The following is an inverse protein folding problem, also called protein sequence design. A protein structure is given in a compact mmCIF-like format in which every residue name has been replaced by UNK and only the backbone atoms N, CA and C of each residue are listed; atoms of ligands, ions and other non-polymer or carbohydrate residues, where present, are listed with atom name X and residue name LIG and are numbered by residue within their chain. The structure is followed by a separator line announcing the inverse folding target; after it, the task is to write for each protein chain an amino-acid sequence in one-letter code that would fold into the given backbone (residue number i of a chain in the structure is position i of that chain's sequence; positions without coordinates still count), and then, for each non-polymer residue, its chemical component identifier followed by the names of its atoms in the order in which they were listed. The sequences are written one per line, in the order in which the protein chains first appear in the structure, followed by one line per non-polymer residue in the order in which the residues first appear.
data_IF_942286515240
#
_entry.id   IF_942286515240
#
_cell.length_a   1.000
_cell.length_b   1.000
_cell.length_c   1.000
_cell.angle_alpha   90.00
_cell.angle_beta   90.00
_cell.angle_gamma   90.00
#
_symmetry.space_group_name_H-M   'P 1'
#
loop_
_entity.id
_entity.type
_entity.pdbx_description
1 polymer ?
#
# COMPACT_ATOMS: atom_id res chain seq x y z
N UNK A 1 20.54 30.12 14.31
CA UNK A 1 21.31 29.99 13.18
C UNK A 1 22.62 28.69 12.78
N UNK A 2 22.90 28.39 13.77
CA UNK A 2 23.54 26.66 13.74
C UNK A 2 22.75 25.68 13.60
N UNK A 3 21.35 25.51 13.42
CA UNK A 3 20.79 24.13 13.58
C UNK A 3 20.43 24.02 11.92
N UNK A 4 19.86 25.76 11.51
CA UNK A 4 19.56 25.45 10.05
C UNK A 4 21.18 25.30 8.91
N UNK A 5 21.93 25.62 9.33
CA UNK A 5 23.33 25.23 8.31
C UNK A 5 23.45 23.81 8.52
N UNK A 6 23.40 23.15 9.36
CA UNK A 6 23.48 21.51 9.63
C UNK A 6 22.47 20.69 9.12
N UNK A 7 20.83 21.22 8.94
CA UNK A 7 20.25 20.78 8.02
C UNK A 7 20.43 20.61 6.60
N UNK A 8 20.38 21.66 5.93
CA UNK A 8 21.69 21.87 4.25
C UNK A 8 22.98 21.55 4.19
N UNK A 9 24.07 21.40 5.35
CA UNK A 9 24.72 20.72 4.65
C UNK A 9 24.53 18.66 4.80
N UNK A 10 23.43 18.76 5.27
CA UNK A 10 23.28 17.05 5.70
C UNK A 10 22.43 16.62 4.44
N UNK A 11 22.03 17.31 3.37
CA UNK A 11 21.69 17.12 2.18
C UNK A 11 22.24 17.13 1.06
N UNK A 12 23.19 18.13 1.05
CA UNK A 12 24.35 17.81 0.37
C UNK A 12 25.42 16.58 0.60
N UNK A 13 25.47 15.74 1.36
CA UNK A 13 26.26 14.48 2.01
C UNK A 13 25.35 13.07 1.31
N UNK A 14 24.28 13.52 1.66
CA UNK A 14 23.55 12.23 1.04
C UNK A 14 23.23 12.38 -0.48
N UNK A 15 23.86 11.88 -1.21
CA UNK A 15 23.99 12.02 -2.69
C UNK A 15 22.15 12.05 -3.15
N UNK A 16 21.68 12.60 -4.34
CA UNK A 16 20.53 12.11 -4.54
C UNK A 16 20.31 11.00 -4.98
N UNK A 17 19.47 10.33 -5.16
CA UNK A 17 18.94 8.60 -5.55
C UNK A 17 18.93 8.55 -6.98
N UNK A 18 19.49 7.81 -7.04
CA UNK A 18 19.84 7.12 -8.58
C UNK A 18 18.41 7.18 -9.73
N UNK A 19 18.13 7.62 -10.32
CA UNK A 19 17.16 7.56 -11.44
C UNK A 19 17.18 6.68 -12.66
N UNK A 20 16.33 5.64 -11.83
CA UNK A 20 16.20 4.84 -13.26
C UNK A 20 15.72 5.01 -14.57
N UNK A 21 15.85 4.85 -15.43
CA UNK A 21 14.92 4.94 -16.70
C UNK A 21 13.64 4.81 -16.79
N UNK A 22 12.65 4.98 -17.53
CA UNK A 22 11.52 4.70 -17.99
C UNK A 22 11.24 3.35 -18.31
N UNK A 23 10.31 2.85 -17.65
CA UNK A 23 10.34 1.32 -18.34
C UNK A 23 9.99 0.86 -19.86
N UNK A 24 10.75 0.33 -20.11
CA UNK A 24 10.69 -0.25 -21.87
C UNK A 24 10.25 -1.13 -21.98
N UNK A 25 9.08 -1.08 -22.81
CA UNK A 25 7.74 -1.82 -23.41
C UNK A 25 8.47 -3.53 -23.84
N UNK A 26 9.55 -3.32 -24.44
CA UNK A 26 10.24 -5.09 -24.23
C UNK A 26 9.98 -5.96 -23.02
N UNK A 27 10.22 -4.87 -21.40
CA UNK A 27 9.90 -5.27 -20.40
C UNK A 27 8.63 -6.27 -20.64
N UNK A 28 7.72 -5.58 -20.72
CA UNK A 28 6.07 -5.88 -20.77
C UNK A 28 6.17 -7.23 -22.06
N UNK A 29 6.32 -7.05 -23.01
CA UNK A 29 6.34 -8.08 -23.71
C UNK A 29 6.97 -9.27 -23.42
N UNK A 30 8.09 -9.46 -22.74
CA UNK A 30 8.83 -10.08 -22.59
C UNK A 30 8.42 -10.65 -20.75
N UNK A 31 7.29 -10.26 -20.25
CA UNK A 31 6.56 -10.59 -18.84
C UNK A 31 7.30 -10.64 -17.74
N UNK A 32 7.88 -9.90 -17.64
CA UNK A 32 9.37 -9.19 -16.90
C UNK A 32 8.79 -7.63 -16.17
N UNK A 33 7.59 -7.14 -16.91
CA UNK A 33 6.86 -5.71 -15.67
C UNK A 33 5.35 -5.50 -16.67
N UNK A 34 4.85 -4.92 -15.85
CA UNK A 34 3.82 -3.81 -16.51
C UNK A 34 4.14 -2.45 -16.71
N UNK A 35 4.72 -2.16 -17.59
CA UNK A 35 4.96 -0.47 -17.57
C UNK A 35 3.99 0.15 -17.61
N UNK A 36 4.03 1.79 -17.87
CA UNK A 36 2.80 2.64 -18.19
C UNK A 36 1.83 3.15 -17.00
N UNK A 37 2.54 2.89 -15.82
CA UNK A 37 1.90 3.17 -14.39
C UNK A 37 2.75 4.14 -13.78
N UNK A 38 1.89 4.80 -12.59
CA UNK A 38 2.25 6.12 -11.87
C UNK A 38 2.26 5.41 -10.31
N UNK A 39 3.67 5.36 -9.91
CA UNK A 39 3.59 4.95 -8.41
C UNK A 39 2.95 3.84 -7.75
N UNK A 40 2.68 2.58 -8.70
CA UNK A 40 2.04 1.39 -7.98
C UNK A 40 2.54 0.91 -6.22
N UNK A 41 1.58 2.02 -5.96
CA UNK A 41 2.17 2.15 -4.12
C UNK A 41 1.95 0.83 -3.61
N UNK A 42 0.46 0.32 -3.93
CA UNK A 42 -0.16 -0.63 -3.10
C UNK A 42 -0.73 -1.82 -4.31
N UNK A 43 -1.10 -3.27 -4.01
CA UNK A 43 -1.59 -3.84 -5.25
C UNK A 43 -2.59 -4.94 -4.09
N UNK A 44 -3.62 -5.01 -4.77
CA UNK A 44 -4.36 -6.25 -4.25
C UNK A 44 -5.02 -7.52 -5.17
N UNK A 45 -5.15 -8.85 -5.09
CA UNK A 45 -6.03 -9.56 -5.77
C UNK A 45 -7.43 -9.25 -6.19
N UNK A 46 -7.70 -8.91 -6.73
CA UNK A 46 -9.19 -9.34 -7.43
C UNK A 46 -9.77 -10.67 -7.36
N UNK A 47 -11.27 -11.25 -6.26
CA UNK A 47 -12.07 -12.31 -6.52
C UNK A 47 -11.92 -12.54 -7.87
N UNK A 48 -11.58 -13.70 -7.87
CA UNK A 48 -11.25 -15.21 -8.85
C UNK A 48 -9.58 -14.93 -9.49
N UNK A 49 -9.00 -14.08 -9.37
CA UNK A 49 -7.61 -14.18 -9.41
C UNK A 49 -7.54 -13.66 -10.55
N UNK A 50 -7.89 -12.92 -11.67
CA UNK A 50 -7.86 -13.05 -12.88
C UNK A 50 -7.26 -11.64 -13.23
N UNK A 51 -7.44 -10.60 -12.31
CA UNK A 51 -7.15 -9.61 -12.12
C UNK A 51 -6.49 -8.91 -10.82
N UNK A 52 -5.51 -7.90 -10.59
CA UNK A 52 -5.47 -7.11 -9.44
C UNK A 52 -5.73 -5.90 -9.67
N UNK A 53 -5.57 -5.13 -8.27
CA UNK A 53 -6.49 -4.05 -8.08
C UNK A 53 -4.75 -2.88 -7.82
N UNK A 54 -4.47 -2.11 -7.97
CA UNK A 54 -2.71 -1.11 -8.60
C UNK A 54 -3.48 0.24 -7.91
N UNK A 55 -3.25 0.65 -6.47
CA UNK A 55 -3.46 2.06 -5.81
C UNK A 55 -2.35 2.46 -6.78
N UNK A 56 -2.61 3.59 -7.62
CA UNK A 56 -1.64 4.64 -8.08
C UNK A 56 -1.43 5.75 -7.32
N UNK A 57 -0.82 6.00 -6.31
CA UNK A 57 -0.46 6.92 -5.53
C UNK A 57 0.14 8.51 -6.46
N UNK A 58 -0.44 9.25 -6.27
CA UNK A 58 0.11 10.53 -7.04
C UNK A 58 0.97 11.05 -6.29
N UNK A 59 2.58 11.79 -6.93
CA UNK A 59 3.57 12.21 -5.96
C UNK A 59 2.90 13.24 -4.94
N UNK A 60 3.22 13.38 -4.01
CA UNK A 60 3.85 14.14 -2.99
C UNK A 60 4.26 15.08 -3.44
N UNK A 61 4.41 16.48 -3.88
CA UNK A 61 5.03 17.45 -4.24
C UNK A 61 5.47 18.22 -3.16
N UNK A 62 7.15 18.13 -3.03
CA UNK A 62 7.68 18.54 -1.88
C UNK A 62 7.22 19.73 -2.27
N UNK A 63 6.86 20.32 -2.63
CA UNK A 63 6.30 22.30 -3.34
C UNK A 63 4.94 22.46 -2.28
N UNK A 64 4.18 21.11 -2.03
CA UNK A 64 2.93 21.84 -1.92
C UNK A 64 2.73 22.62 -0.59
N UNK A 65 3.33 23.82 -1.10
CA UNK A 65 2.65 24.78 -0.49
C UNK A 65 0.94 24.93 -0.27
N UNK A 66 0.50 25.13 0.69
CA UNK A 66 -0.82 25.06 0.92
C UNK A 66 -1.70 26.01 0.81
N UNK A 67 -0.80 26.85 -0.43
CA UNK A 67 -1.77 27.74 -2.05
C UNK A 67 -0.97 27.54 -3.19
N UNK A 68 -0.49 26.32 -3.18
CA UNK A 68 -0.35 25.55 -4.70
C UNK A 68 -1.61 24.77 -4.83
N UNK A 69 -2.12 25.92 -6.21
CA UNK A 69 -3.67 25.03 -6.83
C UNK A 69 -3.85 23.94 -6.79
N UNK A 70 -4.85 23.67 -5.97
CA UNK A 70 -4.88 21.65 -6.27
C UNK A 70 -5.29 21.56 -7.65
N UNK A 71 -5.78 22.42 -8.55
CA UNK A 71 -5.58 21.78 -10.11
C UNK A 71 -4.79 21.30 -10.27
N UNK A 72 -3.60 21.81 -9.74
CA UNK A 72 -2.06 21.35 -10.18
C UNK A 72 -1.51 19.33 -10.29
N UNK A 73 -2.01 19.03 -8.47
CA UNK A 73 -1.48 18.06 -8.66
C UNK A 73 -2.56 17.02 -9.76
N UNK A 74 -1.89 16.12 -10.09
CA UNK A 74 -2.37 15.24 -10.55
C UNK A 74 -3.16 14.11 -9.42
N UNK A 75 -4.50 13.66 -9.72
CA UNK A 75 -4.70 12.97 -8.47
C UNK A 75 -4.57 11.48 -9.08
N UNK A 76 -4.33 10.69 -8.15
CA UNK A 76 -3.93 9.19 -8.00
C UNK A 76 -5.21 8.70 -8.49
N UNK A 77 -5.06 7.24 -8.92
CA UNK A 77 -6.51 6.19 -9.06
C UNK A 77 -6.33 4.82 -8.59
N UNK A 78 -7.36 4.49 -9.13
CA UNK A 78 -7.53 3.25 -8.81
C UNK A 78 -7.20 2.35 -10.29
N UNK A 79 -6.43 1.24 -10.82
CA UNK A 79 -6.51 0.63 -11.53
C UNK A 79 -6.15 -0.79 -11.63
N UNK A 80 -7.19 -1.29 -12.57
CA UNK A 80 -7.56 -2.87 -12.53
C UNK A 80 -6.52 -3.25 -13.78
N UNK A 81 -5.53 -4.22 -13.73
CA UNK A 81 -4.62 -5.27 -14.24
C UNK A 81 -5.08 -6.63 -14.55
N UNK A 82 -5.26 -6.84 -15.81
CA UNK A 82 -5.53 -8.83 -15.89
C UNK A 82 -4.26 -9.37 -16.17
N UNK A 83 -4.07 -9.78 -15.22
CA UNK A 83 -2.54 -10.83 -15.40
C UNK A 83 -2.44 -11.75 -16.19
N UNK A 84 -3.56 -12.02 -17.66
CA UNK A 84 -2.82 -12.66 -18.63
C UNK A 84 -2.58 -12.22 -19.91
N UNK A 85 -2.76 -10.78 -19.74
CA UNK A 85 -2.57 -9.91 -21.33
C UNK A 85 -2.17 -9.14 -20.51
N UNK A 86 -1.73 -8.57 -19.31
CA UNK A 86 -1.83 -6.99 -19.04
C UNK A 86 -3.02 -6.22 -19.16
N UNK A 87 -3.85 -6.59 -19.92
CA UNK A 87 -4.82 -5.57 -19.99
C UNK A 87 -5.47 -4.52 -18.80
N UNK A 88 -6.00 -3.08 -18.89
CA UNK A 88 -5.93 -2.18 -18.10
C UNK A 88 -7.45 -1.91 -18.28
N UNK A 89 -7.50 -1.50 -17.24
CA UNK A 89 -9.05 -0.27 -16.40
C UNK A 89 -9.06 -0.05 -15.90
N UNK A 90 -9.36 1.41 -15.63
CA UNK A 90 -9.54 2.13 -14.98
C UNK A 90 -10.79 2.30 -13.63
N UNK A 91 -10.56 1.94 -12.43
CA UNK A 91 -11.44 1.50 -12.13
C UNK A 91 -12.24 2.85 -11.05
N UNK A 92 -11.06 3.80 -10.16
CA UNK A 92 -11.77 5.25 -10.29
C UNK A 92 -10.46 6.43 -10.05
N UNK A 93 -10.84 7.45 -10.60
CA UNK A 93 -12.06 8.17 -10.50
C UNK A 93 -12.63 7.59 -11.76
N UNK A 94 -13.98 7.21 -12.29
CA UNK A 94 -14.63 6.59 -13.16
C UNK A 94 -14.05 7.68 -14.51
N UNK A 95 -14.33 6.92 -15.35
CA UNK A 95 -14.39 7.65 -16.91
C UNK A 95 -15.75 8.17 -16.94
N UNK A 96 -15.34 9.81 -17.59
CA UNK A 96 -17.01 10.41 -17.41
C UNK A 96 -17.71 10.15 -18.68
N UNK A 97 -17.29 9.66 -19.36
CA UNK A 97 -18.12 8.80 -20.36
C UNK A 97 -18.33 7.29 -20.39
N UNK A 98 -18.13 6.75 -19.10
CA UNK A 98 -18.46 5.10 -18.97
C UNK A 98 -19.95 5.29 -18.90
N UNK A 99 -20.87 4.80 -19.19
CA UNK A 99 -22.13 4.64 -18.79
C UNK A 99 -22.44 4.02 -17.24
N UNK A 100 -21.86 2.77 -17.30
CA UNK A 100 -21.97 1.79 -16.22
C UNK A 100 -21.30 2.18 -14.81
N UNK A 101 -20.31 3.17 -15.01
CA UNK A 101 -20.06 3.70 -13.38
C UNK A 101 -20.40 5.29 -13.28
N UNK A 102 -21.83 6.01 -12.83
CA UNK A 102 -22.36 6.98 -12.86
C UNK A 102 -21.82 7.31 -11.68
N UNK A 103 -21.47 8.25 -11.84
CA UNK A 103 -20.52 9.50 -10.76
C UNK A 103 -21.22 10.86 -10.76
N UNK A 104 -21.98 11.28 -9.13
CA UNK A 104 -21.38 10.63 -8.05
C UNK A 104 -22.20 9.22 -8.07
N UNK A 105 -22.36 8.73 -7.29
CA UNK A 105 -23.04 6.96 -7.13
C UNK A 105 -24.04 7.44 -6.64
N UNK A 106 -25.36 6.30 -7.43
CA UNK A 106 -26.71 6.89 -6.72
C UNK A 106 -26.85 6.49 -5.65
N UNK A 107 -27.76 7.43 -4.74
CA UNK A 107 -28.50 7.22 -3.45
C UNK A 107 -28.42 5.68 -2.96
N UNK A 108 -27.43 5.13 -2.14
CA UNK A 108 -27.45 3.61 -1.83
C UNK A 108 -28.70 3.52 -0.31
N UNK A 109 -29.38 2.46 -0.34
CA UNK A 109 -30.04 2.14 0.97
C UNK A 109 -29.08 1.64 2.08
N UNK A 110 -28.22 0.97 1.73
CA UNK A 110 -27.00 0.52 2.87
C UNK A 110 -25.72 0.99 1.89
N UNK A 111 -25.81 2.37 3.32
CA UNK A 111 -24.43 2.58 3.44
C UNK A 111 -22.80 1.80 4.14
N UNK A 112 -21.95 2.03 3.52
CA UNK A 112 -20.94 1.09 4.56
C UNK A 112 -19.95 2.53 4.90
N UNK A 113 -19.36 2.10 6.14
CA UNK A 113 -18.77 2.63 6.70
C UNK A 113 -19.41 3.89 7.92
N UNK A 114 -18.96 5.27 8.02
CA UNK A 114 -19.06 5.75 9.44
C UNK A 114 -20.56 6.33 9.01
N UNK A 115 -21.57 6.66 9.98
CA UNK A 115 -22.57 7.29 9.92
C UNK A 115 -21.89 8.96 9.61
N UNK A 116 -21.09 9.52 10.11
CA UNK A 116 -20.20 10.86 9.75
C UNK A 116 -19.60 11.18 7.95
N UNK A 117 -19.38 10.12 7.66
CA UNK A 117 -19.05 10.15 6.57
C UNK A 117 -19.47 11.19 5.14
N UNK A 118 -19.07 11.88 5.28
CA UNK A 118 -20.10 13.10 4.34
C UNK A 118 -20.39 12.81 2.60
N UNK A 119 -20.12 11.73 2.25
CA UNK A 119 -20.31 11.28 0.58
C UNK A 119 -19.18 10.73 0.25
N UNK A 120 -19.18 10.46 -1.37
CA UNK A 120 -18.19 10.03 -1.97
C UNK A 120 -16.95 11.27 -1.78
N UNK A 121 -15.96 10.62 -2.01
CA UNK A 121 -14.72 11.38 -2.07
C UNK A 121 -14.88 12.35 -3.94
N UNK A 122 -13.94 13.54 -3.75
CA UNK A 122 -13.49 14.24 -4.67
C UNK A 122 -12.83 13.45 -5.95
N UNK A 123 -13.10 13.29 -7.43
CA UNK A 123 -12.80 12.13 -7.99
C UNK A 123 -10.86 13.38 -8.59
N UNK A 124 -11.52 15.08 -8.73
CA UNK A 124 -10.28 15.64 -8.33
C UNK A 124 -9.07 15.56 -7.77
N UNK A 125 -9.00 15.03 -6.69
CA UNK A 125 -8.54 15.23 -5.61
C UNK A 125 -8.14 14.16 -4.68
N UNK A 126 -8.68 13.02 -5.28
CA UNK A 126 -8.66 11.39 -5.03
C UNK A 126 -7.30 10.90 -4.82
N UNK A 127 -6.37 10.66 -3.93
CA UNK A 127 -4.96 10.47 -3.24
C UNK A 127 -5.05 9.31 -2.82
N UNK A 128 -4.92 8.37 -3.42
CA UNK A 128 -5.40 6.69 -2.71
C UNK A 128 -3.71 6.39 -2.28
N UNK A 129 -4.07 5.37 -1.08
CA UNK A 129 -2.52 4.51 -0.92
C UNK A 129 -2.82 3.56 -0.69
N UNK A 130 -2.70 2.71 0.34
CA UNK A 130 -2.75 1.50 0.94
C UNK A 130 -4.11 0.80 0.68
N UNK A 131 -4.21 0.09 0.25
CA UNK A 131 -5.06 -0.63 -0.05
C UNK A 131 -5.49 -2.26 0.27
N UNK A 132 -6.75 -2.70 0.81
CA UNK A 132 -7.26 -4.12 1.02
C UNK A 132 -8.57 -4.60 0.34
N UNK A 133 -8.42 -6.17 -0.28
CA UNK A 133 -9.43 -7.03 -0.95
C UNK A 133 -10.26 -7.25 0.17
N UNK A 134 -11.56 -7.44 0.52
CA UNK A 134 -11.83 -8.71 1.74
C UNK A 134 -13.38 -8.92 1.03
N UNK A 135 -14.18 -9.57 1.93
CA UNK A 135 -15.51 -9.49 1.59
C UNK A 135 -16.40 -9.20 3.20
N UNK A 136 -17.86 -9.12 2.90
CA UNK A 136 -18.49 -9.01 3.83
C UNK A 136 -19.25 -10.11 4.07
N UNK A 137 -19.52 -10.62 5.42
CA UNK A 137 -20.76 -11.69 5.64
C UNK A 137 -21.19 -12.21 5.07
N UNK A 138 -21.89 -11.82 4.16
CA UNK A 138 -22.53 -12.14 2.88
C UNK A 138 -21.90 -12.39 1.83
N UNK A 139 -20.63 -12.25 1.69
CA UNK A 139 -19.75 -12.90 0.53
C UNK A 139 -19.56 -11.80 -0.59
N UNK A 140 -20.01 -10.79 0.02
CA UNK A 140 -20.04 -9.33 -1.20
C UNK A 140 -18.24 -9.12 -1.24
N UNK A 141 -17.88 -8.53 -2.26
CA UNK A 141 -16.35 -8.51 -2.48
C UNK A 141 -16.38 -6.80 -2.18
N UNK A 142 -15.37 -6.44 -1.44
CA UNK A 142 -15.14 -5.10 -0.87
C UNK A 142 -13.65 -4.83 -1.27
N UNK A 143 -13.48 -3.13 -1.48
CA UNK A 143 -12.21 -2.96 -1.41
C UNK A 143 -12.00 -1.79 -0.25
N UNK A 144 -10.92 -1.55 0.10
CA UNK A 144 -10.81 -0.23 1.31
C UNK A 144 -9.93 0.67 0.69
N UNK A 145 -9.63 1.65 0.85
CA UNK A 145 -8.37 2.75 0.42
C UNK A 145 -8.61 3.63 1.22
N UNK A 146 -7.04 3.81 1.83
CA UNK A 146 -6.89 5.21 2.75
C UNK A 146 -6.73 5.94 1.47
N UNK A 147 -7.34 7.14 1.64
CA UNK A 147 -7.25 8.22 0.58
C UNK A 147 -6.63 9.46 1.60
N UNK A 148 -6.08 10.30 1.19
CA UNK A 148 -5.51 11.27 1.79
C UNK A 148 -6.10 12.91 1.26
N UNK A 149 -7.00 12.56 -0.38
CA UNK A 149 -6.97 13.75 -1.00
C UNK A 149 -8.45 14.47 -0.81
N UNK A 150 -8.18 15.51 -0.09
CA UNK A 150 -9.88 16.16 -0.29
C UNK A 150 -10.24 15.94 1.58
N UNK A 151 -10.15 14.61 1.69
CA UNK A 151 -9.96 14.43 3.40
C UNK A 151 -9.00 12.95 3.68
N UNK A 152 -8.50 12.82 5.18
CA UNK A 152 -8.40 11.46 5.44
C UNK A 152 -9.40 10.90 5.81
N UNK A 153 -9.27 9.70 5.20
CA UNK A 153 -10.04 8.52 5.44
C UNK A 153 -9.84 7.67 4.88
N UNK A 154 -10.90 6.29 5.05
CA UNK A 154 -10.93 4.86 4.54
C UNK A 154 -12.00 5.40 3.60
N UNK A 155 -12.30 5.11 2.20
CA UNK A 155 -12.65 4.93 1.22
C UNK A 155 -13.10 3.80 1.32
N UNK A 156 -14.80 2.80 1.12
CA UNK A 156 -15.31 2.29 0.98
C UNK A 156 -15.99 1.52 -0.22
N UNK A 157 -15.14 0.42 -1.08
CA UNK A 157 -15.93 0.10 -2.02
C UNK A 157 -16.74 -1.28 -2.56
N UNK A 158 -17.56 -1.74 -2.86
CA UNK A 158 -18.07 -2.83 -3.51
C UNK A 158 -17.77 -3.31 -4.62
N UNK A 159 -16.97 -4.32 -5.06
CA UNK A 159 -16.48 -4.86 -6.01
C UNK A 159 -17.59 -5.82 -7.43
N UNK A 160 -17.63 -4.84 -7.94
CA UNK A 160 -18.49 -5.64 -8.92
C UNK A 160 -18.05 -6.64 -9.81
N UNK A 161 -18.61 -7.24 -10.93
CA UNK A 161 -18.32 -8.19 -11.75
C UNK A 161 -17.10 -8.80 -11.76
N UNK A 162 -17.10 -10.01 -12.01
CA UNK A 162 -15.59 -10.89 -12.30
C UNK A 162 -14.93 -10.80 -13.49
N UNK A 163 -15.62 -10.76 -14.66
CA UNK A 163 -14.62 -10.57 -16.25
C UNK A 163 -14.32 -9.76 -16.44
N UNK A 164 -14.82 -8.32 -15.79
CA UNK A 164 -14.64 -6.56 -16.18
C UNK A 164 -14.84 -6.26 -14.75
N UNK A 165 -14.14 -5.82 -13.94
CA UNK A 165 -14.03 -5.55 -12.56
C UNK A 165 -14.70 -4.10 -12.77
N UNK A 166 -14.96 -3.63 -11.54
CA UNK A 166 -15.98 -2.41 -11.48
C UNK A 166 -15.57 -1.89 -9.72
N UNK A 167 -15.85 -0.85 -9.46
CA UNK A 167 -16.04 -0.52 -7.84
C UNK A 167 -17.26 0.83 -7.81
N UNK A 168 -17.82 0.14 -7.30
CA UNK A 168 -18.94 1.45 -6.71
C UNK A 168 -19.07 2.08 -5.51
N UNK A 169 -18.79 2.73 -5.00
CA UNK A 169 -18.54 3.57 -3.74
C UNK A 169 -20.02 3.35 -2.89
N UNK A 170 -19.91 2.99 -1.62
CA UNK A 170 -20.58 2.64 -0.54
C UNK A 170 -20.46 3.57 0.85
N UNK A 171 -19.43 3.79 0.99
CA UNK A 171 -19.45 4.86 1.87
C UNK A 171 -17.76 5.07 2.57
N UNK A 172 -17.24 5.89 3.42
CA UNK A 172 -16.25 5.99 4.16
C UNK A 172 -16.13 5.96 5.74
N UNK A 173 -14.83 5.69 6.29
CA UNK A 173 -14.47 6.31 7.36
C UNK A 173 -13.69 7.17 7.66
N UNK A 174 -14.38 8.84 7.91
CA UNK A 174 -13.24 10.15 7.69
C UNK A 174 -12.37 9.62 9.18
N UNK A 175 -11.13 10.37 8.98
CA UNK A 175 -10.18 10.16 10.22
C UNK A 175 -10.22 11.48 11.15
N UNK A 176 -9.47 11.37 12.45
CA UNK A 176 -9.33 12.18 13.27
C UNK A 176 -8.39 13.22 12.43
N UNK A 177 -8.40 14.51 12.98
CA UNK A 177 -7.56 15.68 12.91
C UNK A 177 -5.89 15.40 12.98
N UNK A 178 -5.22 15.61 12.77
CA UNK A 178 -3.93 15.57 12.84
C UNK A 178 -2.96 14.21 12.96
N UNK A 179 -4.00 13.16 12.21
CA UNK A 179 -3.29 11.82 11.51
C UNK A 179 -3.02 12.09 10.30
N UNK A 180 -2.31 11.02 10.04
CA UNK A 180 -1.82 10.60 8.58
C UNK A 180 -1.71 8.98 8.04
N UNK A 181 -2.77 8.45 7.77
CA UNK A 181 -2.93 6.56 7.42
C UNK A 181 -1.83 6.51 6.37
N UNK A 182 -1.63 5.54 6.24
CA UNK A 182 -1.18 4.71 5.49
C UNK A 182 -1.70 3.46 4.59
N UNK A 183 -1.56 2.50 5.61
CA UNK A 183 -2.38 1.38 4.90
C UNK A 183 -3.46 0.55 6.02
N UNK A 184 -4.14 -0.47 5.10
CA UNK A 184 -5.44 -0.62 6.14
C UNK A 184 -5.88 -2.33 5.41
N UNK A 185 -6.46 -2.67 6.70
CA UNK A 185 -6.78 -4.94 6.37
C UNK A 185 -7.66 -4.75 7.14
N UNK A 186 -8.68 -5.23 6.12
CA UNK A 186 -9.93 -5.82 6.27
C UNK A 186 -9.78 -7.11 7.47
N UNK A 187 -10.59 -6.77 8.73
CA UNK A 187 -10.69 -7.84 10.23
C UNK A 187 -11.88 -8.80 10.01
N UNK A 188 -11.57 -10.49 9.93
CA UNK A 188 -12.69 -10.90 9.36
C UNK A 188 -13.85 -11.17 10.54
N UNK A 189 -13.77 -10.41 11.81
CA UNK A 189 -14.39 -10.34 12.78
C UNK A 189 -15.43 -9.24 12.21
N UNK A 190 -15.21 -8.10 11.49
CA UNK A 190 -15.95 -7.09 10.85
C UNK A 190 -15.02 -6.01 11.11
N UNK A 191 -15.34 -4.74 10.07
CA UNK A 191 -14.21 -3.33 10.25
C UNK A 191 -12.91 -3.74 9.60
N UNK A 192 -12.68 -2.84 10.21
CA UNK A 192 -10.72 -2.82 9.46
C UNK A 192 -9.94 -2.34 10.41
N UNK A 193 -8.91 -2.65 10.61
CA UNK A 193 -7.48 -2.48 11.36
C UNK A 193 -7.03 -1.23 10.16
N UNK A 194 -6.25 0.03 10.80
CA UNK A 194 -5.59 1.30 9.56
C UNK A 194 -4.40 1.57 10.42
N UNK A 195 -3.37 1.85 10.00
CA UNK A 195 -1.88 2.49 10.78
C UNK A 195 -2.41 3.69 10.78
N UNK A 196 -1.60 4.58 11.53
CA UNK A 196 -1.74 5.98 11.83
C UNK A 196 0.28 6.42 11.53
N UNK A 197 0.74 6.51 10.54
CA UNK A 197 2.10 6.43 10.26
C UNK A 197 3.11 7.82 11.52
N UNK A 198 2.17 8.84 11.31
CA UNK A 198 2.76 9.80 11.81
C UNK A 198 1.33 10.84 12.26
N UNK A 199 1.88 12.31 12.91
CA UNK A 199 0.80 13.27 12.52
C UNK A 199 1.84 13.66 11.45
N UNK A 200 0.44 14.74 10.49
CA UNK A 200 0.72 15.23 9.34
C UNK A 200 2.23 15.93 8.66
N UNK A 201 2.76 15.19 8.07
CA UNK A 201 4.34 16.12 7.37
C UNK A 201 4.18 17.02 6.43
N UNK A 202 3.25 18.05 6.91
CA UNK A 202 2.63 19.29 5.85
C UNK A 202 3.76 20.45 5.86
N UNK A 203 4.78 20.88 5.11
CA UNK A 203 5.38 22.21 5.31
C UNK A 203 6.68 22.05 5.53
N UNK A 204 7.49 23.17 5.84
CA UNK A 204 8.86 22.65 6.61
C UNK A 204 8.95 23.35 7.92
N UNK A 205 7.96 23.34 8.64
CA UNK A 205 8.01 23.59 10.08
C UNK A 205 8.71 22.64 10.81
N UNK A 206 9.30 23.11 12.55
CA UNK A 206 10.05 22.90 13.08
C UNK A 206 9.34 21.36 13.85
N UNK A 207 7.76 21.26 14.10
CA UNK A 207 7.12 20.18 13.94
C UNK A 207 7.83 19.33 12.49
N UNK A 208 7.59 19.35 11.37
CA UNK A 208 7.63 18.17 10.24
C UNK A 208 9.19 17.71 10.68
N UNK A 209 10.33 18.63 11.06
CA UNK A 209 11.55 18.18 11.11
C UNK A 209 11.52 17.18 12.10
N UNK A 210 10.93 17.63 13.49
CA UNK A 210 11.11 17.00 14.53
C UNK A 210 10.55 15.66 14.27
N UNK A 211 9.53 15.40 13.36
CA UNK A 211 8.76 14.42 13.40
C UNK A 211 9.94 13.09 12.55
N UNK A 212 10.19 14.00 11.63
CA UNK A 212 11.10 13.18 10.91
C UNK A 212 12.00 13.03 11.75
N UNK A 213 12.98 13.66 12.62
CA UNK A 213 14.09 13.40 13.54
C UNK A 213 13.39 11.97 14.26
N UNK A 214 12.27 11.89 14.98
CA UNK A 214 11.43 10.65 15.52
C UNK A 214 11.65 9.63 14.84
N UNK A 215 11.34 9.67 13.70
CA UNK A 215 11.15 8.52 12.69
C UNK A 215 12.76 7.78 12.24
N UNK A 216 13.62 9.10 12.08
CA UNK A 216 14.82 8.55 11.46
C UNK A 216 15.40 7.13 13.18
N UNK A 217 15.03 7.76 14.40
CA UNK A 217 15.74 7.68 15.35
C UNK A 217 14.78 6.27 15.61
N UNK A 218 14.51 5.86 15.28
CA UNK A 218 12.97 4.78 15.34
C UNK A 218 12.06 5.09 16.93
N UNK A 219 11.44 6.36 17.20
CA UNK A 219 10.80 6.51 18.03
C UNK A 219 9.67 6.33 17.49
N UNK A 220 8.58 6.20 18.69
CA UNK A 220 7.17 6.22 18.41
C UNK A 220 6.38 7.67 17.53
N UNK A 221 6.12 7.65 16.51
CA UNK A 221 5.21 8.77 15.68
C UNK A 221 3.60 8.36 15.62
N UNK A 222 3.43 7.11 15.53
CA UNK A 222 1.64 6.71 15.26
C UNK A 222 1.60 5.35 15.97
N UNK A 223 1.00 4.64 15.42
CA UNK A 223 -0.36 3.79 16.04
C UNK A 223 -0.92 2.78 15.47
N UNK A 224 -1.46 1.90 15.68
CA UNK A 224 -2.80 1.11 14.91
C UNK A 224 -3.98 1.05 15.23
N UNK A 225 -5.43 1.73 14.60
CA UNK A 225 -6.09 1.68 14.92
C UNK A 225 -7.56 0.28 14.34
N UNK A 226 -7.87 0.12 14.96
CA UNK A 226 -9.32 -0.41 14.79
C UNK A 226 -10.50 -0.03 14.58
N UNK A 227 -11.73 -0.16 13.45
CA UNK A 227 -12.62 0.38 12.98
C UNK A 227 -13.37 -0.53 13.35
N UNK A 228 -14.89 -0.40 14.04
CA UNK A 228 -15.94 -1.44 13.68
C UNK A 228 -17.19 -0.07 13.98
N UNK A 229 -18.11 -0.64 13.34
CA UNK A 229 -19.57 0.21 13.26
C UNK A 229 -20.39 0.48 14.51
N UNK A 230 -19.75 -0.12 15.75
CA UNK A 230 -20.46 -0.28 16.91
C UNK A 230 -19.70 0.50 17.85
N UNK A 231 -17.92 0.52 17.53
CA UNK A 231 -17.21 1.06 18.37
C UNK A 231 -16.58 2.38 17.58
N UNK A 232 -16.80 2.56 16.56
CA UNK A 232 -16.02 3.70 15.72
C UNK A 232 -14.67 3.27 16.04
N UNK A 233 -13.58 4.15 15.72
CA UNK A 233 -12.34 4.28 15.75
C UNK A 233 -11.72 4.24 17.40
N UNK A 234 -10.60 2.75 17.52
CA UNK A 234 -10.01 2.85 18.21
C UNK A 234 -8.58 2.46 18.15
N UNK A 235 -8.02 3.22 19.11
CA UNK A 235 -6.44 2.87 19.24
C UNK A 235 -6.13 1.72 20.06
N UNK A 236 -5.32 0.47 19.07
CA UNK A 236 -5.61 -0.82 19.86
C UNK A 236 -3.90 -0.31 20.99
N UNK A 237 -3.87 -1.15 22.04
CA UNK A 237 -3.16 -1.05 22.99
C UNK A 237 -1.58 -1.42 22.37
N UNK A 238 -0.75 -1.33 22.92
CA UNK A 238 0.79 -1.74 22.81
C UNK A 238 0.74 -1.28 21.06
N UNK A 239 0.31 -1.06 20.33
CA UNK A 239 0.27 -0.77 19.19
C UNK A 239 1.32 0.26 18.35
N UNK A 240 1.72 1.62 19.93
CA UNK A 240 2.52 2.78 19.14
C UNK A 240 4.16 2.20 18.80
N UNK A 241 4.45 2.75 17.05
CA UNK A 241 5.33 2.23 16.93
C UNK A 241 5.79 3.50 15.80
N UNK A 242 7.11 3.48 15.35
CA UNK A 242 8.31 4.28 14.43
C UNK A 242 7.41 4.07 13.06
N UNK A 243 6.87 5.31 12.57
CA UNK A 243 6.05 5.05 11.42
C UNK A 243 5.53 3.69 10.67
N UNK A 244 4.38 3.53 11.81
CA UNK A 244 3.62 2.44 11.09
C UNK A 244 2.81 2.25 10.01
N UNK A 245 3.55 1.61 8.96
CA UNK A 245 3.22 1.65 7.71
C UNK A 245 2.40 0.04 6.95
N UNK A 246 2.50 -0.65 6.39
CA UNK A 246 1.97 -1.76 6.23
C UNK A 246 1.09 -2.13 7.41
N UNK A 247 -0.39 -2.87 6.92
CA UNK A 247 -0.60 -3.50 8.40
C UNK A 247 -1.40 -4.76 7.37
N UNK A 248 -1.28 -6.42 8.02
CA UNK A 248 -2.14 -7.46 7.93
C UNK A 248 -2.69 -7.96 9.43
N UNK A 249 -3.97 -8.49 8.74
CA UNK A 249 -4.62 -9.31 9.48
C UNK A 249 -5.01 -10.36 9.85
N UNK A 250 -4.29 -11.58 10.46
CA UNK A 250 -4.39 -13.01 10.30
C UNK A 250 -5.85 -13.44 9.92
N UNK A 251 -5.79 -14.38 9.46
CA UNK A 251 -7.25 -14.77 8.47
C UNK A 251 -7.98 -15.16 9.86
N UNK A 252 -7.85 -15.80 10.62
CA UNK A 252 -8.51 -15.95 11.92
C UNK A 252 -8.89 -14.56 12.82
N UNK A 253 -8.50 -13.42 12.63
CA UNK A 253 -8.44 -12.34 13.13
C UNK A 253 -7.76 -12.40 14.63
N UNK A 254 -7.14 -13.63 15.32
CA UNK A 254 -5.81 -13.73 16.13
C UNK A 254 -4.96 -12.85 16.36
N UNK A 255 -4.77 -12.10 15.25
CA UNK A 255 -3.29 -11.42 15.53
C UNK A 255 -3.15 -10.11 14.26
N UNK A 256 -2.27 -9.29 14.49
CA UNK A 256 -2.23 -8.04 13.61
C UNK A 256 -0.50 -7.94 13.35
N UNK A 257 -0.32 -7.94 12.04
CA UNK A 257 1.27 -7.65 12.03
C UNK A 257 1.47 -6.49 11.49
N UNK A 258 2.32 -5.47 11.57
CA UNK A 258 2.71 -4.04 11.21
C UNK A 258 3.97 -3.79 10.63
N UNK A 259 3.99 -3.31 9.99
CA UNK A 259 5.47 -3.16 9.32
C UNK A 259 6.15 -1.66 10.28
N UNK A 260 7.15 -1.51 10.32
CA UNK A 260 7.45 -0.35 11.46
C UNK A 260 8.34 0.51 10.81
N UNK A 261 8.39 1.13 9.90
CA UNK A 261 9.21 1.72 8.25
C UNK A 261 10.50 2.17 9.29
N UNK A 262 10.48 3.13 10.36
CA UNK A 262 11.38 3.73 10.75
C UNK A 262 12.32 2.98 11.86
N UNK A 263 11.57 2.06 12.62
CA UNK A 263 12.35 1.42 12.96
C UNK A 263 13.04 -0.34 12.50
N UNK A 264 12.78 -0.25 11.17
CA UNK A 264 13.07 -1.35 10.50
C UNK A 264 12.60 -2.87 11.27
N UNK A 265 11.72 -3.07 11.47
CA UNK A 265 11.03 -4.02 12.13
C UNK A 265 9.88 -4.29 11.50
N UNK A 266 8.73 -5.90 12.17
CA UNK A 266 8.13 -6.36 12.01
C UNK A 266 7.57 -6.33 13.35
N UNK A 267 6.22 -5.80 13.78
CA UNK A 267 6.07 -6.30 15.29
C UNK A 267 4.59 -7.27 14.58
N UNK A 268 3.90 -8.32 15.70
CA UNK A 268 2.86 -8.75 15.75
C UNK A 268 2.01 -8.32 16.92
N UNK A 269 1.20 -8.42 16.96
CA UNK A 269 -0.04 -8.29 18.26
C UNK A 269 -1.05 -9.71 18.33
N UNK A 270 -0.73 -9.98 19.44
CA UNK A 270 -1.37 -11.34 19.84
C UNK A 270 -2.80 -11.19 20.58
N UNK A 271 -3.95 -11.17 20.40
CA UNK A 271 -4.72 -11.03 21.83
C UNK A 271 -5.66 -12.49 22.31
N UNK A 272 -4.81 -12.42 23.50
CA UNK A 272 -5.06 -13.47 24.34
C UNK A 272 -6.31 -13.52 25.18
N UNK A 273 -7.20 -13.00 25.05
CA UNK A 273 -8.14 -12.58 26.05
C UNK A 273 -8.52 -10.97 26.50
N UNK A 274 -9.45 -10.19 27.39
CA UNK A 274 -9.70 -9.28 27.45
C UNK A 274 -8.52 -8.05 27.91
N UNK A 275 -7.36 -8.69 27.97
CA UNK A 275 -5.60 -8.06 28.07
C UNK A 275 -5.40 -6.76 26.92
N UNK A 276 -4.76 -6.13 27.29
CA UNK A 276 -3.33 -5.42 25.73
C UNK A 276 -2.67 -6.41 25.35
N UNK A 277 -2.84 -6.62 24.21
CA UNK A 277 -2.00 -7.80 23.10
C UNK A 277 -0.88 -7.64 23.45
N UNK A 278 -0.48 -9.03 23.47
CA UNK A 278 1.03 -9.19 23.37
C UNK A 278 1.56 -8.71 22.50
N UNK A 279 2.84 -8.14 21.90
CA UNK A 279 3.52 -7.60 20.82
C UNK A 279 5.24 -8.36 21.05
N UNK A 280 5.68 -8.78 20.05
CA UNK A 280 6.79 -9.58 19.93
C UNK A 280 7.09 -8.67 18.23
N UNK A 281 8.90 -8.90 17.98
CA UNK A 281 8.72 -7.89 16.61
C UNK A 281 9.90 -9.18 16.30
N UNK A 282 10.65 -8.45 14.73
CA UNK A 282 11.71 -9.42 14.18
C UNK A 282 12.03 -7.92 13.34
N UNK A 283 13.65 -7.70 13.62
CA UNK A 283 14.28 -6.59 12.91
C UNK A 283 14.60 -7.29 11.52
N UNK A 284 14.24 -6.14 10.64
CA UNK A 284 14.77 -6.63 8.89
C UNK A 284 15.81 -5.24 8.47
N UNK A 285 16.60 -5.58 7.78
CA UNK A 285 17.89 -4.87 7.17
C UNK A 285 17.00 -3.57 6.64
N UNK A 286 15.79 -3.81 5.78
CA UNK A 286 15.41 -2.60 4.65
C UNK A 286 14.36 -2.24 5.97
N UNK A 287 13.94 -0.55 5.62
CA UNK A 287 12.45 0.01 6.01
C UNK A 287 11.49 -0.72 5.37
N UNK A 288 10.30 -1.57 6.37
CA UNK A 288 9.27 -2.21 5.86
C UNK A 288 7.99 -1.66 4.69
N UNK A 289 7.57 -1.33 4.32
CA UNK A 289 6.33 -0.91 3.75
C UNK A 289 5.09 -1.95 3.61
N UNK A 290 4.21 -2.17 2.89
CA UNK A 290 3.31 -2.95 2.89
C UNK A 290 3.32 -4.02 2.75
N UNK A 291 2.13 -5.02 3.56
CA UNK A 291 2.12 -6.21 4.01
C UNK A 291 1.34 -7.23 3.37
N UNK A 292 1.75 -8.27 2.76
CA UNK A 292 0.49 -9.94 1.82
C UNK A 292 0.79 -10.55 2.37
N UNK A 293 0.05 -11.35 1.84
CA UNK A 293 -0.42 -12.99 2.45
C UNK A 293 -0.40 -13.50 1.48
N UNK A 294 0.89 -14.59 1.64
CA UNK A 294 1.17 -15.57 0.88
C UNK A 294 -0.13 -16.70 0.52
N UNK A 295 -0.30 -17.81 -0.52
CA UNK A 295 -1.01 -19.13 -0.34
C UNK A 295 -0.92 -19.81 0.57
N UNK A 296 0.62 -19.82 1.34
CA UNK A 296 1.23 -20.70 2.29
C UNK A 296 1.12 -20.23 3.81
N UNK A 297 0.36 -19.08 3.49
CA UNK A 297 0.31 -18.55 4.72
C UNK A 297 1.37 -17.71 5.23
N UNK A 298 2.77 -17.36 4.47
CA UNK A 298 3.34 -16.37 5.06
C UNK A 298 3.17 -15.23 4.64
N UNK A 299 3.91 -13.70 5.10
CA UNK A 299 4.04 -12.51 4.95
C UNK A 299 4.92 -12.44 3.86
N UNK A 300 4.48 -11.90 2.89
CA UNK A 300 5.22 -10.96 1.87
C UNK A 300 5.52 -9.64 2.31
N UNK A 301 6.80 -9.13 2.17
CA UNK A 301 7.25 -7.62 2.75
C UNK A 301 8.02 -6.83 1.62
N UNK A 302 8.11 -5.71 1.41
CA UNK A 302 8.88 -4.88 0.51
C UNK A 302 8.73 -3.97 1.57
N UNK A 303 10.55 -3.77 1.50
CA UNK A 303 11.47 -3.06 1.96
C UNK A 303 12.28 -1.68 1.57
N UNK A 304 12.60 -0.48 1.67
CA UNK A 304 13.89 0.27 0.98
C UNK A 304 14.54 0.34 1.74
N UNK A 305 15.68 0.27 0.94
CA UNK A 305 17.09 1.17 1.68
C UNK A 305 17.37 2.47 1.80
N UNK A 306 18.61 2.93 2.18
CA UNK A 306 19.12 3.88 2.41
C UNK A 306 18.89 5.00 2.86
N UNK A 307 17.50 4.87 4.01
CA UNK A 307 16.92 5.59 5.30
C UNK A 307 16.38 6.52 4.38
N UNK A 308 15.46 7.61 5.50
CA UNK A 308 14.69 9.09 5.41
C UNK A 308 15.01 9.73 3.92
N UNK A 309 16.02 10.14 4.19
CA UNK A 309 17.19 11.33 3.47
C UNK A 309 16.82 10.96 1.69
N UNK A 310 17.16 9.50 1.09
CA UNK A 310 16.91 8.91 0.22
C UNK A 310 15.77 8.48 -0.18
N UNK A 311 14.63 8.41 0.94
CA UNK A 311 13.07 8.27 0.10
C UNK A 311 12.71 9.54 -0.15
N UNK A 312 13.29 10.65 0.53
CA UNK A 312 12.38 11.87 0.33
C UNK A 312 13.06 12.23 -1.40
N UNK A 313 14.56 12.01 -1.24
CA UNK A 313 14.75 12.67 -2.62
C UNK A 313 14.22 12.12 -3.77
N UNK A 314 13.72 10.55 -3.72
CA UNK A 314 12.85 10.30 -4.65
C UNK A 314 11.52 10.76 -5.26
N UNK A 315 11.18 11.62 -4.16
CA UNK A 315 10.01 12.61 -4.36
C UNK A 315 10.55 13.43 -5.89
N UNK A 316 11.76 13.87 -5.86
CA UNK A 316 11.98 14.66 -7.06
C UNK A 316 12.26 13.89 -8.80
N UNK A 317 12.03 12.75 -8.30
CA UNK A 317 12.13 12.31 -9.74
C UNK A 317 10.96 11.97 -10.53
N UNK A 318 10.86 12.67 -11.44
CA UNK A 318 10.04 13.09 -12.37
C UNK A 318 9.48 11.75 -13.37
N UNK A 319 10.69 11.62 -14.07
CA UNK A 319 10.47 10.10 -15.38
C UNK A 319 11.18 9.02 -14.46
N UNK A 320 10.52 7.83 -15.43
CA UNK A 320 10.96 6.64 -14.73
C UNK A 320 10.72 5.97 -12.99
N UNK A 321 12.34 5.75 -12.56
CA UNK A 321 11.63 4.77 -11.09
C UNK A 321 12.73 5.59 -10.22
N UNK A 322 12.75 5.79 -8.92
CA UNK A 322 13.69 5.81 -8.19
C UNK A 322 14.48 5.03 -7.58
N UNK A 323 15.83 4.93 -7.99
CA UNK A 323 16.43 3.86 -7.89
C UNK A 323 17.27 3.23 -6.38
N UNK A 324 16.73 3.68 -5.38
CA UNK A 324 17.05 2.92 -4.12
C UNK A 324 16.70 1.86 -4.21
N UNK A 325 17.97 0.96 -2.94
CA UNK A 325 17.96 -0.69 -3.03
C UNK A 325 16.86 -0.97 -2.20
N UNK A 326 16.24 -2.10 -2.57
CA UNK A 326 15.28 -2.33 -1.85
C UNK A 326 15.11 -4.22 -1.58
N UNK A 327 14.77 -4.61 -0.51
CA UNK A 327 14.73 -6.05 -0.42
C UNK A 327 12.85 -6.55 0.00
N UNK A 328 12.71 -8.24 -0.51
CA UNK A 328 11.81 -8.66 -0.34
C UNK A 328 12.17 -9.95 0.74
N UNK A 329 11.18 -9.54 1.18
CA UNK A 329 11.13 -11.14 2.28
C UNK A 329 10.51 -11.91 2.67
N UNK A 330 10.38 -12.91 3.09
CA UNK A 330 9.14 -13.84 3.86
C UNK A 330 9.34 -14.12 5.33
N UNK A 331 7.87 -13.42 5.88
CA UNK A 331 8.00 -13.83 7.27
C UNK A 331 7.23 -14.98 7.41
N UNK A 332 7.47 -16.16 8.25
CA UNK A 332 6.81 -16.60 9.08
C UNK A 332 5.78 -15.99 10.04
N UNK A 333 4.77 -15.97 9.79
CA UNK A 333 3.71 -15.75 10.98
C UNK A 333 4.07 -15.94 12.23
N UNK A 334 4.45 -17.50 12.60
CA UNK A 334 4.68 -18.41 14.04
C UNK A 334 5.45 -17.84 14.61
N UNK A 335 6.82 -17.95 13.78
CA UNK A 335 8.17 -18.27 14.55
C UNK A 335 8.98 -16.48 14.27
N UNK A 336 8.21 -15.71 13.65
CA UNK A 336 8.35 -14.38 13.18
C UNK A 336 9.86 -14.41 12.46
N UNK A 337 10.42 -15.67 12.16
CA UNK A 337 11.53 -15.97 11.47
C UNK A 337 11.51 -15.40 9.72
N UNK A 338 12.35 -14.30 9.53
CA UNK A 338 12.40 -13.36 8.44
C UNK A 338 13.48 -13.87 7.04
N UNK A 339 13.17 -14.12 6.11
CA UNK A 339 14.11 -14.96 5.01
C UNK A 339 13.92 -13.78 4.00
N UNK A 340 14.76 -13.28 3.66
CA UNK A 340 14.97 -12.49 2.26
C UNK A 340 15.15 -13.18 0.96
N UNK A 341 14.05 -13.05 0.17
CA UNK A 341 13.53 -13.75 -1.19
C UNK A 341 14.77 -13.32 -2.25
N UNK A 342 14.37 -12.33 -2.57
CA UNK A 342 15.50 -11.73 -3.56
C UNK A 342 15.63 -9.38 -3.08
N UNK A 343 16.58 -9.02 -3.40
CA UNK A 343 16.68 -7.93 -3.66
C UNK A 343 16.80 -6.88 -4.97
N UNK A 344 16.63 -5.57 -5.49
CA UNK A 344 16.72 -5.00 -6.63
C UNK A 344 16.45 -3.66 -5.93
N UNK A 345 16.52 -2.46 -7.00
CA UNK A 345 16.55 -1.04 -7.41
C UNK A 345 15.59 -0.67 -7.82
N UNK A 346 14.52 0.09 -7.03
CA UNK A 346 13.36 0.73 -7.31
C UNK A 346 12.02 1.00 -6.14
N UNK A 347 12.82 1.36 -5.28
CA UNK A 347 11.55 1.68 -4.38
C UNK A 347 10.45 1.46 -4.35
N UNK A 348 10.66 0.00 -3.48
CA UNK A 348 9.74 -0.92 -3.68
C UNK A 348 8.58 -0.45 -2.79
N UNK A 349 7.57 -0.63 -2.69
CA UNK A 349 6.80 -0.39 -1.22
C UNK A 349 5.72 -1.40 -1.20
N UNK A 350 5.54 -2.73 -2.11
CA UNK A 350 4.54 -4.06 -2.19
C UNK A 350 5.04 -4.69 -2.60
N UNK A 351 4.96 -6.21 -2.28
CA UNK A 351 5.28 -7.60 -2.65
C UNK A 351 4.35 -8.81 -2.36
N UNK A 352 3.30 -8.73 -3.89
CA UNK A 352 2.25 -9.75 -3.89
C UNK A 352 2.34 -11.06 -4.51
N UNK A 353 2.43 -12.12 -4.18
CA UNK A 353 2.21 -13.09 -4.62
C UNK A 353 1.20 -13.24 -5.34
N UNK A 354 1.51 -13.81 -6.73
CA UNK A 354 0.31 -14.46 -8.09
C UNK A 354 1.12 -15.68 -8.60
N UNK A 355 0.21 -16.90 -8.56
CA UNK A 355 0.56 -17.87 -8.95
C UNK A 355 2.14 -18.02 -8.53
N UNK A 356 2.97 -18.07 -9.69
CA UNK A 356 4.09 -18.73 -9.56
C UNK A 356 5.44 -17.70 -9.44
N UNK A 357 4.96 -16.19 -9.29
CA UNK A 357 5.51 -14.95 -9.74
C UNK A 357 5.01 -13.56 -8.32
N UNK A 358 6.38 -13.22 -8.29
CA UNK A 358 5.77 -12.13 -6.81
C UNK A 358 5.76 -11.18 -8.08
N UNK A 359 5.15 -10.12 -7.80
CA UNK A 359 4.54 -8.72 -8.46
C UNK A 359 5.39 -7.60 -7.52
N UNK A 360 6.49 -6.65 -7.95
CA UNK A 360 6.76 -5.96 -6.88
C UNK A 360 6.05 -4.49 -7.71
N UNK A 361 5.57 -3.87 -6.60
CA UNK A 361 5.30 -2.34 -6.97
C UNK A 361 5.82 -0.94 -6.36
N UNK A 362 6.02 -0.17 -6.45
CA UNK A 362 6.61 0.99 -5.84
C UNK A 362 6.12 2.22 -5.69
N UNK A 363 6.32 3.09 -4.59
CA UNK A 363 5.81 4.61 -4.17
C UNK A 363 6.03 6.04 -4.96
N UNK A 364 7.47 5.26 -5.33
CA UNK A 364 7.95 6.14 -7.25
C UNK A 364 8.77 5.58 -8.26
N UNK A 365 7.72 5.17 -8.96
CA UNK A 365 8.20 4.35 -10.22
C UNK A 365 7.18 4.47 -11.40
N UNK A 366 7.32 4.08 -12.15
CA UNK A 366 6.78 3.45 -13.85
C UNK A 366 6.18 2.30 -13.78
N UNK A 367 6.57 1.27 -12.99
CA UNK A 367 6.01 -0.14 -13.58
C UNK A 367 6.11 -0.80 -12.08
N UNK A 368 5.25 -1.97 -12.09
CA UNK A 368 5.10 -3.41 -11.59
C UNK A 368 6.01 -4.85 -12.08
N UNK A 369 7.18 -4.68 -10.98
CA UNK A 369 8.04 -5.83 -11.85
C UNK A 369 7.77 -6.92 -11.76
N UNK A 370 8.13 -8.16 -12.60
CA UNK A 370 7.63 -9.65 -12.12
C UNK A 370 8.59 -10.26 -11.92
N UNK A 371 8.28 -11.31 -10.68
CA UNK A 371 9.84 -12.03 -10.07
C UNK A 371 9.43 -13.30 -9.97
N UNK A 372 10.23 -14.45 -10.34
CA UNK A 372 9.83 -15.76 -10.06
C UNK A 372 10.14 -16.01 -8.72
N UNK A 373 9.14 -16.35 -8.38
CA UNK A 373 9.11 -16.83 -6.88
C UNK A 373 10.10 -17.81 -6.35
N UNK A 374 11.35 -17.53 -5.34
CA UNK A 374 12.07 -18.56 -5.32
C UNK A 374 11.58 -19.98 -4.91
N UNK A 375 12.59 -21.06 -5.02
CA UNK A 375 12.32 -22.28 -4.69
C UNK A 375 11.02 -23.01 -5.86
N UNK A 376 10.36 -22.37 -6.38
CA UNK A 376 9.41 -23.32 -7.25
C UNK A 376 10.68 -23.37 -9.04
N UNK A 377 10.70 -24.41 -9.19
CA UNK A 377 10.95 -24.62 -10.58
C UNK A 377 10.33 -24.43 -11.50
N UNK A 378 10.68 -23.18 -12.86
CA UNK A 378 9.89 -23.13 -13.97
C UNK A 378 9.23 -24.71 -14.29
N UNK A 379 8.21 -24.88 -14.04
CA UNK A 379 7.64 -26.23 -14.98
C UNK A 379 7.74 -26.02 -16.26
N UNK A 380 8.57 -26.45 -16.91
CA UNK A 380 8.70 -26.56 -18.54
C UNK A 380 7.65 -26.54 -19.21
N UNK A 381 7.01 -26.20 -19.77
CA UNK A 381 5.93 -25.93 -20.62
C UNK A 381 5.45 -27.38 -21.48
N UNK A 382 4.29 -28.30 -21.35
CA UNK A 382 3.89 -28.89 -21.68
C UNK A 382 4.46 -29.99 -22.52
N UNK A 383 5.13 -31.24 -21.74
CA UNK A 383 5.34 -33.10 -22.24
C UNK A 383 3.83 -33.29 -22.24
N UNK A 384 3.15 -32.90 -23.56
CA UNK A 384 2.14 -33.86 -24.23
C UNK A 384 2.12 -35.05 -23.84
N UNK A 385 0.86 -35.77 -22.67
CA UNK A 385 1.06 -36.99 -22.97
C UNK A 385 0.68 -37.57 -24.05
N UNK A 386 1.94 -38.58 -24.56
CA UNK A 386 2.16 -39.94 -25.62
C UNK A 386 0.04 -40.57 -25.78
N UNK A 387 -0.08 -40.40 -26.75
CA UNK A 387 -1.32 -41.21 -27.50
C UNK A 387 -0.82 -42.75 -27.32
N UNK A 388 -1.26 -43.52 -26.47
CA UNK A 388 -1.51 -44.97 -26.69
C UNK A 388 -2.10 -45.28 -27.25
N UNK A 389 -1.41 -45.66 -28.70
CA UNK A 389 -1.93 -46.75 -29.75
C UNK A 389 -2.33 -48.12 -29.50
N UNK A 390 -3.53 -48.45 -29.31
CA UNK A 390 -3.89 -49.76 -29.17
C UNK A 390 -5.27 -49.92 -29.12
#
# INVERSE_FOLDING_TARGET
LGVLAFALELTACAGSPETLPPCDPAQEEAGLAFCDLRNPEDLALLPGHAWIVVSQMARLDADANAEADPASARPGDLLAIRLADGARRRLFPPNAADPDTPWPPPPSEERWGDGACPGPPDPARFLPHGIDVGSDHRGRARLAVVNHGGREAVEIFEIGARTAPSLEWRGCVPMPEGMMMNDVAWHPAGGFVVTNFSPPLEGRGLGTLWTGFEIMTGRETGSVLRWTPDAGLVEIGNSRGSAPNGVAVAPDGSEIFVAEWGAKSIFRLRFDGDGEPLRDAVALEHSPDNLSWTRDGRLLVAGQGGGMLKVLGCNEIEEGACGIDYGVYAIDPVSLEARRLFDGKGAASVALEVDDEVLVGSFVGDRIERRTAPGRSVGSPGAQPAESAD
#
